data_IF_387476154070
#
_entry.id   IF_387476154070
#
_cell.length_a   1.000
_cell.length_b   1.000
_cell.length_c   1.000
_cell.angle_alpha   90.00
_cell.angle_beta   90.00
_cell.angle_gamma   90.00
#
_symmetry.space_group_name_H-M   'P 1'
#
loop_
_entity.id
_entity.type
_entity.pdbx_description
1 polymer ?
#
# COMPACT_ATOMS: atom_id res chain seq x y z
N UNK A 1 3.14 -13.25 -35.99
CA UNK A 1 3.36 -12.49 -35.65
C UNK A 1 3.17 -12.12 -34.52
N UNK A 2 2.85 -12.20 -34.14
CA UNK A 2 3.03 -11.80 -33.84
C UNK A 2 3.00 -10.96 -32.76
N UNK A 3 3.36 -10.47 -32.72
CA UNK A 3 3.87 -9.38 -32.21
C UNK A 3 2.57 -8.69 -31.13
N UNK A 4 1.67 -9.41 -30.50
CA UNK A 4 0.91 -9.71 -29.94
C UNK A 4 0.68 -9.65 -28.60
N UNK A 5 1.11 -8.72 -27.47
CA UNK A 5 1.15 -9.64 -25.77
C UNK A 5 0.07 -10.19 -25.17
N UNK A 6 -0.12 -10.99 -25.25
CA UNK A 6 -1.31 -11.71 -24.19
C UNK A 6 -1.40 -11.28 -22.65
N UNK A 7 -2.42 -11.41 -22.33
CA UNK A 7 -2.43 -11.11 -21.22
C UNK A 7 -1.56 -11.73 -19.69
N UNK A 8 -1.59 -12.93 -20.27
CA UNK A 8 -0.64 -13.89 -19.45
C UNK A 8 0.66 -13.44 -19.80
N UNK A 9 1.03 -12.32 -20.66
CA UNK A 9 2.37 -12.03 -20.29
C UNK A 9 2.40 -10.74 -19.47
N UNK A 10 1.72 -10.44 -19.63
CA UNK A 10 2.19 -8.75 -18.53
C UNK A 10 2.14 -9.83 -16.95
N UNK A 11 3.06 -8.43 -16.24
CA UNK A 11 3.52 -8.47 -15.38
C UNK A 11 2.17 -8.42 -14.30
N UNK A 12 2.19 -9.51 -13.09
CA UNK A 12 1.78 -9.31 -12.10
C UNK A 12 1.61 -8.72 -11.02
N UNK A 13 0.80 -8.27 -10.54
CA UNK A 13 0.81 -6.96 -9.55
C UNK A 13 0.24 -7.96 -7.93
N UNK A 14 0.49 -6.81 -7.26
CA UNK A 14 0.41 -7.27 -5.78
C UNK A 14 -0.34 -5.74 -5.18
N UNK A 15 -0.98 -6.02 -4.14
CA UNK A 15 -1.71 -4.96 -3.74
C UNK A 15 -1.42 -5.16 -2.14
N UNK A 16 -0.89 -3.99 -1.37
CA UNK A 16 -0.50 -3.83 -0.08
C UNK A 16 -0.96 -3.16 0.83
N UNK A 17 -1.68 -3.34 1.52
CA UNK A 17 -2.34 -2.18 3.09
C UNK A 17 -1.66 -2.29 3.43
N UNK A 18 -0.77 -0.87 4.14
CA UNK A 18 -0.38 -0.15 4.82
C UNK A 18 -0.69 0.66 6.31
N UNK A 19 -0.14 0.50 7.21
CA UNK A 19 -0.22 1.65 8.01
C UNK A 19 0.62 2.67 7.82
N UNK A 20 0.69 3.84 8.34
CA UNK A 20 1.20 4.99 7.63
C UNK A 20 1.23 6.29 8.80
N UNK A 21 2.47 5.97 9.20
CA UNK A 21 2.78 7.22 10.49
C UNK A 21 2.25 8.37 10.54
N UNK A 22 1.95 8.64 11.74
CA UNK A 22 1.45 10.00 11.82
C UNK A 22 2.10 10.90 10.89
N UNK A 23 3.32 10.97 10.98
CA UNK A 23 4.62 11.89 10.26
C UNK A 23 3.86 12.28 8.89
N UNK A 24 3.55 11.08 8.46
CA UNK A 24 2.95 11.62 7.05
C UNK A 24 1.66 11.80 6.54
N UNK A 25 1.76 12.93 6.30
CA UNK A 25 0.29 13.88 6.09
C UNK A 25 -0.62 14.04 4.82
N UNK A 26 0.64 13.52 3.77
CA UNK A 26 0.00 14.00 2.78
C UNK A 26 0.44 12.68 1.56
N UNK A 27 -0.46 12.75 0.75
CA UNK A 27 -0.12 11.41 -0.42
C UNK A 27 1.49 11.67 -1.35
N UNK A 28 1.94 12.94 -1.60
CA UNK A 28 3.26 13.49 -1.65
C UNK A 28 3.89 12.82 -0.55
N UNK A 29 4.02 13.41 0.26
CA UNK A 29 4.95 13.06 1.59
C UNK A 29 5.15 11.30 1.59
N UNK A 30 4.07 10.35 1.67
CA UNK A 30 4.21 9.27 1.36
C UNK A 30 4.83 8.93 -0.17
N UNK A 31 4.40 9.39 -1.58
CA UNK A 31 5.03 9.07 -2.21
C UNK A 31 6.91 9.20 -2.09
N UNK A 32 7.16 10.43 -1.63
CA UNK A 32 8.61 10.49 -1.28
C UNK A 32 9.01 9.56 -0.29
N UNK A 33 8.61 9.12 0.44
CA UNK A 33 9.22 7.99 1.19
C UNK A 33 9.45 6.61 0.06
N UNK A 34 8.71 6.56 -0.96
CA UNK A 34 8.69 5.27 -1.73
C UNK A 34 9.65 6.07 -2.77
N UNK A 35 10.25 6.85 -2.70
CA UNK A 35 11.48 7.21 -3.67
C UNK A 35 12.38 7.37 -3.33
N UNK A 36 12.28 7.21 -2.24
CA UNK A 36 13.68 7.04 -1.19
C UNK A 36 14.99 5.74 -2.03
N UNK A 37 15.80 5.79 -1.58
CA UNK A 37 16.93 5.02 -2.32
C UNK A 37 16.53 3.22 -1.91
N UNK A 38 15.80 3.34 -0.96
CA UNK A 38 15.67 1.95 0.08
C UNK A 38 14.63 1.20 -1.41
N UNK A 39 13.59 2.09 -1.93
CA UNK A 39 12.07 1.70 -1.88
C UNK A 39 12.20 1.86 -4.16
N UNK A 40 13.27 3.03 -4.33
CA UNK A 40 12.95 3.41 -5.35
C UNK A 40 13.41 2.39 -6.47
N UNK A 41 14.03 1.12 -6.48
CA UNK A 41 14.09 0.37 -7.72
C UNK A 41 12.95 -0.86 -7.36
N UNK A 42 11.80 -0.24 -6.85
CA UNK A 42 10.62 -1.42 -6.79
C UNK A 42 8.96 -0.76 -7.54
N UNK A 43 9.29 0.04 -8.41
CA UNK A 43 8.71 0.81 -8.98
C UNK A 43 6.74 0.54 -8.34
N UNK A 44 7.23 1.25 -6.91
CA UNK A 44 5.86 0.90 -6.29
C UNK A 44 4.64 2.40 -6.54
N UNK A 45 3.07 1.90 -6.28
CA UNK A 45 2.99 2.88 -7.29
C UNK A 45 1.68 3.50 -6.03
N UNK A 46 0.92 4.30 -5.38
CA UNK A 46 0.20 4.61 -4.35
C UNK A 46 -0.87 4.67 -4.74
N UNK A 47 -2.08 4.04 -4.10
CA UNK A 47 -3.34 4.17 -4.83
C UNK A 47 -4.08 4.81 -4.19
N UNK A 48 -4.32 4.65 -2.82
CA UNK A 48 -4.76 5.28 -2.28
C UNK A 48 -4.03 5.31 -0.72
N UNK A 49 -4.72 6.69 -0.09
CA UNK A 49 -3.92 7.25 1.32
C UNK A 49 -5.04 8.35 1.91
N UNK A 50 -5.05 7.56 3.47
CA UNK A 50 -6.06 8.38 4.35
C UNK A 50 -5.31 9.09 5.41
N UNK A 51 -5.42 10.22 5.51
CA UNK A 51 -4.64 10.64 6.55
C UNK A 51 -5.33 10.25 7.78
N UNK A 52 -4.14 9.90 8.86
CA UNK A 52 -4.38 9.94 10.43
C UNK A 52 -6.42 10.48 10.81
N UNK A 53 -6.23 11.40 10.64
CA UNK A 53 -7.65 12.35 11.20
C UNK A 53 -8.61 12.16 10.28
N UNK A 54 -8.82 11.29 9.09
CA UNK A 54 -9.61 10.97 8.22
C UNK A 54 -10.30 9.79 8.98
N UNK A 55 -12.16 9.58 8.58
CA UNK A 55 -12.45 8.56 9.55
C UNK A 55 -12.24 7.58 8.76
N UNK A 56 -12.14 7.35 7.35
CA UNK A 56 -11.35 5.86 6.93
C UNK A 56 -10.20 5.15 7.73
N UNK A 57 -9.12 6.41 8.53
CA UNK A 57 -7.78 5.82 8.85
C UNK A 57 -8.78 5.85 10.39
N UNK A 58 -10.26 6.06 10.95
CA UNK A 58 -10.17 5.57 12.10
C UNK A 58 -11.18 4.34 12.13
N UNK A 59 -11.46 4.09 11.19
CA UNK A 59 -12.04 2.50 10.89
C UNK A 59 -11.14 1.76 10.61
N UNK A 60 -9.92 2.09 10.23
CA UNK A 60 -8.84 1.16 9.92
C UNK A 60 -8.10 0.51 11.72
N UNK A 61 -7.66 1.55 12.05
CA UNK A 61 -7.44 1.98 13.38
C UNK A 61 -8.46 0.77 14.19
N UNK A 62 -9.84 1.16 14.01
CA UNK A 62 -10.99 0.21 14.97
C UNK A 62 -10.56 -1.33 15.05
N UNK A 63 -10.58 -1.63 13.10
CA UNK A 63 -10.88 -2.76 12.82
C UNK A 63 -9.34 -3.87 13.24
N UNK A 64 -8.46 -3.24 12.97
CA UNK A 64 -7.20 -4.04 13.58
C UNK A 64 -6.52 -3.48 14.70
N UNK A 65 -7.59 -2.48 15.82
CA UNK A 65 -7.01 -2.66 17.49
C UNK A 65 -5.63 -1.29 17.36
N UNK A 66 -5.50 -0.97 16.86
CA UNK A 66 -4.37 -0.12 16.59
C UNK A 66 -4.40 0.80 17.59
N UNK A 67 -3.22 1.26 18.59
CA UNK A 67 -3.14 2.36 19.43
C UNK A 67 -2.72 3.63 19.08
N UNK A 68 -1.86 3.74 17.80
CA UNK A 68 -1.48 4.45 17.28
C UNK A 68 -1.69 5.51 16.04
N UNK A 69 -1.52 6.36 15.97
CA UNK A 69 -2.49 7.36 15.57
C UNK A 69 -1.88 6.97 14.06
N UNK A 70 -2.21 6.24 13.36
CA UNK A 70 -1.55 5.94 12.30
C UNK A 70 -2.84 6.41 10.71
N UNK A 71 -2.18 6.63 9.60
CA UNK A 71 -3.10 6.96 8.82
C UNK A 71 -3.14 5.01 7.98
N UNK A 72 -3.78 4.89 6.76
CA UNK A 72 -3.79 3.67 6.10
C UNK A 72 -3.50 4.31 4.29
N UNK A 73 -2.68 3.30 3.63
CA UNK A 73 -2.40 3.65 2.42
C UNK A 73 -2.59 1.64 1.74
N UNK A 74 -3.24 2.60 0.82
CA UNK A 74 -2.96 1.05 -0.46
C UNK A 74 -2.04 1.24 -1.55
N UNK A 75 -0.76 0.11 -1.52
CA UNK A 75 0.36 0.69 -2.68
C UNK A 75 0.02 -0.62 -4.01
N UNK A 76 0.55 -0.27 -5.20
CA UNK A 76 0.82 -1.54 -5.85
C UNK A 76 2.40 -1.81 -6.11
N UNK A 77 2.58 -2.92 -6.16
CA UNK A 77 3.92 -3.39 -6.31
C UNK A 77 3.82 -4.79 -7.45
N UNK A 78 5.03 -4.93 -8.28
CA UNK A 78 4.87 -5.91 -9.19
C UNK A 78 5.06 -7.35 -8.69
N UNK A 79 4.54 -7.95 -9.20
CA UNK A 79 4.57 -9.30 -7.82
C UNK A 79 5.99 -9.65 -8.06
N UNK A 80 7.14 -9.43 -8.84
CA UNK A 80 8.29 -10.07 -9.29
C UNK A 80 9.26 -8.90 -8.33
N UNK A 81 8.61 -7.77 -7.12
CA UNK A 81 9.38 -7.36 -6.76
C UNK A 81 8.68 -7.64 -4.72
N UNK A 82 7.50 -8.53 -4.59
CA UNK A 82 6.68 -8.62 -3.77
C UNK A 82 8.05 -8.89 -2.71
N UNK A 83 8.75 -9.71 -2.69
CA UNK A 83 9.28 -10.03 -1.50
C UNK A 83 10.55 -9.43 -1.23
N UNK A 84 11.19 -8.92 -2.15
CA UNK A 84 12.05 -7.73 -1.50
C UNK A 84 11.04 -6.66 -0.64
N UNK A 85 9.88 -5.94 -1.79
CA UNK A 85 9.22 -4.73 -0.67
C UNK A 85 9.03 -5.55 0.85
N UNK A 86 8.64 -6.82 0.84
CA UNK A 86 8.08 -7.44 2.15
C UNK A 86 9.71 -7.33 2.82
N UNK A 87 10.70 -7.50 2.72
CA UNK A 87 11.84 -7.64 3.39
C UNK A 87 12.09 -6.68 3.68
N UNK A 88 12.07 -5.11 2.94
CA UNK A 88 12.32 -3.84 3.82
C UNK A 88 11.12 -3.72 4.82
N UNK A 89 10.19 -3.73 4.52
CA UNK A 89 9.46 -3.54 5.45
C UNK A 89 9.61 -4.31 6.71
N UNK A 90 9.96 -5.80 6.63
CA UNK A 90 10.13 -6.00 8.14
C UNK A 90 11.27 -6.26 8.72
N UNK A 91 12.57 -5.25 7.95
CA UNK A 91 13.54 -5.16 8.42
C UNK A 91 13.93 -4.25 9.41
N UNK A 92 12.31 -3.01 9.93
CA UNK A 92 12.24 -2.00 10.57
C UNK A 92 13.14 -1.03 10.59
N UNK A 93 13.82 -0.52 9.05
CA UNK A 93 14.63 0.76 8.73
C UNK A 93 14.07 1.47 8.18
N UNK A 94 12.96 1.04 8.01
CA UNK A 94 11.68 2.02 7.82
C UNK A 94 10.63 2.24 8.56
N UNK A 95 10.60 3.08 9.80
CA UNK A 95 9.09 2.96 10.79
C UNK A 95 8.00 4.02 10.04
N UNK A 96 8.15 4.03 9.01
CA UNK A 96 7.06 5.39 8.44
C UNK A 96 5.81 4.39 8.10
N UNK A 97 5.94 3.14 7.44
CA UNK A 97 5.19 2.30 7.10
C UNK A 97 5.59 1.32 7.38
N UNK A 98 3.97 0.42 7.50
CA UNK A 98 4.45 -1.15 8.11
C UNK A 98 3.05 -1.62 7.49
N UNK A 99 3.23 -3.11 7.02
CA UNK A 99 2.61 -4.06 5.84
C UNK A 99 1.36 -4.59 7.13
N UNK A 100 0.40 -4.61 6.52
CA UNK A 100 -0.59 -4.92 7.14
C UNK A 100 -1.13 -6.34 6.67
N UNK A 101 -1.99 -6.16 5.10
CA UNK A 101 -2.36 -7.45 4.70
C UNK A 101 -2.04 -7.28 3.13
N UNK A 102 -1.81 -7.99 2.26
CA UNK A 102 -1.66 -8.04 0.92
C UNK A 102 -2.50 -8.99 -0.42
N UNK A 103 -2.73 -8.74 -1.12
CA UNK A 103 -3.82 -9.79 -1.92
C UNK A 103 -3.27 -9.21 -3.40
N UNK A 104 -3.46 -10.17 -4.48
CA UNK A 104 -3.60 -10.07 -5.84
C UNK A 104 -4.93 -8.98 -6.24
N UNK A 105 -6.01 -8.83 -5.14
CA UNK A 105 -6.78 -8.36 -5.70
C UNK A 105 -7.21 -6.89 -4.76
N UNK A 106 -7.36 -6.28 -5.58
CA UNK A 106 -7.09 -4.67 -4.89
C UNK A 106 -8.75 -4.37 -3.77
N UNK A 107 -9.56 -4.91 -4.07
CA UNK A 107 -10.73 -5.38 -3.47
C UNK A 107 -10.71 -5.94 -2.31
N UNK A 108 -9.52 -7.05 -1.94
CA UNK A 108 -9.09 -7.67 -0.97
C UNK A 108 -8.84 -6.80 0.39
N UNK A 109 -7.79 -6.64 -0.58
CA UNK A 109 -6.98 -5.29 0.44
C UNK A 109 -8.43 -3.88 0.83
N UNK A 110 -8.94 -3.60 0.21
CA UNK A 110 -9.84 -2.65 0.93
C UNK A 110 -10.74 -3.20 2.22
N UNK A 111 -10.94 -4.22 2.08
CA UNK A 111 -11.87 -5.08 2.74
C UNK A 111 -11.20 -5.50 3.96
N UNK A 112 -10.05 -6.00 3.97
CA UNK A 112 -9.52 -6.08 4.93
C UNK A 112 -8.85 -5.08 5.47
N UNK A 113 -9.12 -3.80 4.92
CA UNK A 113 -8.29 -2.46 5.84
C UNK A 113 -9.19 -2.08 6.62
N UNK A 114 -10.75 -2.87 6.03
CA UNK A 114 -11.82 -2.11 6.34
C UNK A 114 -12.06 -0.70 5.86
N UNK A 115 -11.60 -0.17 4.69
CA UNK A 115 -11.84 0.57 4.08
C UNK A 115 -13.13 0.52 3.34
N UNK A 116 -13.95 1.64 3.42
CA UNK A 116 -15.79 1.29 2.28
C UNK A 116 -15.14 1.03 0.76
N UNK A 117 -16.33 0.78 0.14
CA UNK A 117 -15.70 0.65 -1.14
C UNK A 117 -16.15 1.72 -2.09
N UNK A 118 -15.51 1.88 -3.07
CA UNK A 118 -15.10 3.49 -3.65
C UNK A 118 -16.28 3.70 -4.62
N UNK A 119 -16.49 4.87 -4.48
CA UNK A 119 -17.85 5.77 -4.93
C UNK A 119 -17.65 5.28 -6.53
N UNK A 120 -18.96 5.05 -6.77
CA UNK A 120 -19.53 4.82 -8.45
C UNK A 120 -19.81 6.05 -8.71
N UNK A 121 -19.96 6.65 -10.02
CA UNK A 121 -20.97 7.24 -10.81
C UNK A 121 -20.93 6.95 -11.87
#
# INVERSE_FOLDING_TARGET
>A
MVGRVSKAKRPKRRWIGLSVSSAIQSRSELADVFASPSFSTLALKVYDFHVPQSSEAEQFRARHELQDDVGVAIVRVLLRDYEDLRALLQSGEQDLVTSITSSGKIRLVRERLGLPKPSRK
#
